data_IF_030204035831
#
_entry.id   IF_030204035831
#
_cell.length_a   1.000
_cell.length_b   1.000
_cell.length_c   1.000
_cell.angle_alpha   90.00
_cell.angle_beta   90.00
_cell.angle_gamma   90.00
#
_symmetry.space_group_name_H-M   'P 1'
#
loop_
_entity.id
_entity.type
_entity.pdbx_description
1 polymer ?
#
# COMPACT_ATOMS: atom_id res chain seq x y z
N UNK A 1 12.93 10.44 -0.84
CA UNK A 1 12.07 9.27 -1.15
C UNK A 1 13.24 7.94 -0.98
N UNK A 2 12.14 6.74 -0.90
CA UNK A 2 13.01 5.63 -0.76
C UNK A 2 13.45 5.03 -2.89
N UNK A 3 14.64 4.98 -3.00
CA UNK A 3 15.17 4.46 -4.16
C UNK A 3 14.55 3.39 -4.67
N UNK A 4 14.48 2.60 -3.88
CA UNK A 4 13.68 0.80 -4.08
C UNK A 4 12.32 0.93 -4.31
N UNK A 5 11.67 1.82 -3.81
CA UNK A 5 10.13 1.44 -3.75
C UNK A 5 9.58 2.70 -4.90
N UNK A 6 10.76 4.04 -5.33
CA UNK A 6 10.42 4.39 -6.82
C UNK A 6 10.49 3.23 -7.87
N UNK A 7 11.83 2.56 -8.11
CA UNK A 7 11.70 2.04 -8.98
C UNK A 7 11.00 0.41 -9.13
N UNK A 8 10.16 0.04 -7.59
CA UNK A 8 9.52 -0.76 -8.08
C UNK A 8 8.16 -0.13 -8.39
N UNK A 9 7.59 1.00 -7.90
CA UNK A 9 6.93 1.09 -9.06
C UNK A 9 6.61 2.13 -10.39
N UNK A 10 7.64 2.22 -10.72
CA UNK A 10 7.96 2.36 -11.41
C UNK A 10 7.65 1.14 -12.97
N UNK A 11 7.98 0.13 -11.73
CA UNK A 11 8.20 -1.34 -12.88
C UNK A 11 6.56 -2.05 -12.70
N UNK A 12 5.29 -1.44 -11.76
CA UNK A 12 4.55 -1.70 -11.33
C UNK A 12 3.36 -0.62 -10.98
N UNK A 13 3.08 -0.10 -11.93
CA UNK A 13 1.86 1.31 -11.91
C UNK A 13 0.65 0.74 -11.11
N UNK A 14 0.43 -0.60 -11.53
CA UNK A 14 -1.04 -1.37 -10.48
C UNK A 14 -0.53 -0.77 -9.01
N UNK A 15 0.57 -1.64 -8.40
CA UNK A 15 1.18 -1.41 -7.56
C UNK A 15 1.20 0.19 -6.87
N UNK A 16 1.36 1.07 -7.33
CA UNK A 16 1.28 2.37 -7.09
C UNK A 16 -0.35 2.95 -6.93
N UNK A 17 -1.21 2.46 -8.04
CA UNK A 17 -2.34 2.82 -7.89
C UNK A 17 -3.27 2.13 -6.33
N UNK A 18 -2.73 1.32 -5.94
CA UNK A 18 -3.17 0.14 -4.78
C UNK A 18 -2.97 0.65 -3.69
N UNK A 19 -1.75 1.46 -3.49
CA UNK A 19 -1.18 2.17 -2.34
C UNK A 19 -2.63 3.59 -2.50
N UNK A 20 -2.63 3.98 -2.86
CA UNK A 20 -3.61 5.11 -3.13
C UNK A 20 -4.55 4.87 -3.09
N UNK A 21 -5.02 3.78 -3.52
CA UNK A 21 -6.82 3.47 -2.90
C UNK A 21 -6.54 2.94 -1.73
N UNK A 22 -5.50 2.15 -1.42
CA UNK A 22 -5.81 2.07 0.28
C UNK A 22 -5.26 3.12 1.02
N UNK A 23 -5.14 4.36 1.04
CA UNK A 23 -4.53 5.24 1.61
C UNK A 23 -6.32 6.29 1.50
N UNK A 24 -6.54 5.83 -0.03
CA UNK A 24 -8.11 6.36 0.37
C UNK A 24 -9.34 5.80 1.08
N UNK A 25 -9.13 4.45 1.45
CA UNK A 25 -10.09 3.99 1.92
C UNK A 25 -9.81 4.10 3.88
N UNK A 26 -8.49 4.28 3.59
CA UNK A 26 -8.01 4.55 5.17
C UNK A 26 -8.88 6.23 5.70
N UNK A 27 -8.92 6.81 4.57
CA UNK A 27 -9.24 8.04 5.18
C UNK A 27 -10.50 8.48 4.88
N UNK A 28 -11.50 7.71 4.44
CA UNK A 28 -12.73 7.33 4.24
C UNK A 28 -13.14 6.87 5.48
N UNK A 29 -12.67 5.68 5.68
CA UNK A 29 -13.02 4.93 7.49
C UNK A 29 -12.60 5.94 8.74
N UNK A 30 -12.23 7.11 8.05
CA UNK A 30 -11.94 8.18 9.59
C UNK A 30 -10.48 8.44 9.62
N UNK A 31 -9.24 7.76 9.11
CA UNK A 31 -7.60 8.87 8.83
C UNK A 31 -7.83 9.78 8.33
N UNK A 32 -7.66 11.03 9.29
CA UNK A 32 -7.90 11.83 9.05
C UNK A 32 -6.55 13.17 9.44
N UNK A 33 -5.49 11.99 10.45
CA UNK A 33 -4.67 12.76 10.69
C UNK A 33 -3.47 11.28 10.61
N UNK A 34 -2.20 11.61 9.86
CA UNK A 34 -1.19 10.74 9.59
C UNK A 34 -0.36 10.19 10.38
N UNK A 35 -0.61 10.87 11.69
CA UNK A 35 0.14 10.71 13.19
C UNK A 35 -0.43 9.59 13.92
N UNK A 36 -1.56 9.41 13.46
CA UNK A 36 -2.44 8.05 14.39
C UNK A 36 -2.46 6.80 13.33
N UNK A 37 -2.08 6.06 13.99
CA UNK A 37 -2.26 4.68 13.37
C UNK A 37 -3.15 3.70 12.50
N UNK A 38 -3.04 3.64 11.30
CA UNK A 38 -3.87 3.17 10.22
C UNK A 38 -4.55 2.47 10.90
N UNK A 39 -3.88 1.13 11.65
CA UNK A 39 -4.63 -0.12 12.14
C UNK A 39 -6.19 0.60 12.64
N UNK A 40 -6.50 1.66 13.66
CA UNK A 40 -7.61 2.28 14.21
C UNK A 40 -8.68 2.28 12.83
N UNK A 41 -8.27 2.28 11.46
CA UNK A 41 -9.00 2.50 10.85
C UNK A 41 -9.29 1.35 9.30
N UNK A 42 -8.70 -0.23 10.01
CA UNK A 42 -8.80 -0.79 9.08
C UNK A 42 -10.31 -1.66 9.41
N UNK A 43 -10.62 -2.09 7.99
CA UNK A 43 -12.02 -2.94 7.90
C UNK A 43 -11.12 -3.71 6.48
N UNK A 44 -12.42 -5.04 6.45
CA UNK A 44 -12.44 -5.82 5.48
C UNK A 44 -11.73 -5.65 4.03
N UNK A 45 -11.74 -4.12 4.13
CA UNK A 45 -11.81 -3.96 2.37
C UNK A 45 -9.97 -3.51 2.77
N UNK A 46 -9.37 -2.98 3.60
CA UNK A 46 -7.97 -2.32 4.07
C UNK A 46 -7.24 -3.72 3.98
N UNK A 47 -7.46 -4.57 4.56
CA UNK A 47 -7.04 -5.79 5.26
C UNK A 47 -6.70 -6.42 3.44
N UNK A 48 -7.77 -7.05 2.59
CA UNK A 48 -7.39 -7.72 1.13
C UNK A 48 -6.57 -6.28 -0.19
N UNK A 49 -6.88 -5.38 0.78
CA UNK A 49 -5.78 -4.38 -0.31
C UNK A 49 -4.47 -4.55 0.06
N UNK A 50 -3.71 -4.28 1.71
CA UNK A 50 -2.99 -4.56 2.57
C UNK A 50 -1.92 -5.99 2.27
N UNK A 51 -2.98 -6.70 2.18
CA UNK A 51 -1.96 -8.16 1.90
C UNK A 51 -1.76 -8.20 0.35
N UNK A 52 -2.91 -7.39 -0.77
CA UNK A 52 -3.12 -7.80 -2.16
C UNK A 52 -1.23 -7.20 -2.49
N UNK A 53 -0.91 -5.66 -2.48
CA UNK A 53 0.15 -4.86 -1.90
C UNK A 53 1.37 -5.60 -1.30
N UNK A 54 0.75 -6.22 0.15
CA UNK A 54 2.44 -6.78 0.27
C UNK A 54 2.24 -8.00 -0.31
N UNK A 55 1.93 -8.78 -0.63
CA UNK A 55 2.12 -10.18 -2.19
C UNK A 55 2.97 -9.61 -2.95
N UNK A 56 2.85 -8.12 -3.87
CA UNK A 56 3.26 -7.47 -4.74
C UNK A 56 4.43 -7.10 -4.65
N UNK A 57 4.35 -6.32 -3.11
CA UNK A 57 5.68 -6.24 -2.99
C UNK A 57 7.01 -6.72 -2.80
N UNK A 58 6.40 -8.20 -2.03
CA UNK A 58 6.95 -9.26 -2.13
C UNK A 58 7.53 -10.09 -3.30
N UNK A 59 6.80 -10.07 -4.54
CA UNK A 59 7.07 -10.47 -6.06
C UNK A 59 7.74 -10.09 -6.41
N UNK A 60 8.05 -8.69 -6.25
CA UNK A 60 9.31 -7.92 -6.81
C UNK A 60 10.06 -7.64 -6.20
N UNK A 61 10.85 -7.89 -4.51
CA UNK A 61 11.31 -7.71 -3.96
C UNK A 61 12.57 -9.17 -3.59
N UNK A 62 12.03 -10.22 -3.88
CA UNK A 62 12.51 -11.30 -3.98
C UNK A 62 12.67 -12.26 -5.23
N UNK A 63 11.79 -11.46 -6.36
CA UNK A 63 12.20 -11.72 -7.78
C UNK A 63 13.69 -11.11 -8.32
N UNK A 64 13.90 -10.02 -7.71
CA UNK A 64 15.03 -8.92 -7.94
C UNK A 64 15.91 -9.74 -7.73
N UNK A 65 16.63 -10.58 -8.22
CA UNK A 65 18.12 -10.82 -8.24
C UNK A 65 18.66 -10.49 -9.59
#
# INVERSE_FOLDING_TARGET
>A
MNSKINDWFNQDEDAARLVMELALNFSINGWTYVRESVANYENKLTDELSLNLYNRAMAYFRGSK
#
